data_IF_373778705269
#
_entry.id   IF_373778705269
#
_cell.length_a   1.000
_cell.length_b   1.000
_cell.length_c   1.000
_cell.angle_alpha   90.00
_cell.angle_beta   90.00
_cell.angle_gamma   90.00
#
_symmetry.space_group_name_H-M   'P 1'
#
loop_
_entity.id
_entity.type
_entity.pdbx_description
1 polymer ?
#
# COMPACT_ATOMS: atom_id res chain seq x y z
N UNK A 1 2.18 7.39 -3.28
CA UNK A 1 1.99 6.35 -2.42
C UNK A 1 3.11 6.16 -1.58
N UNK A 2 3.69 5.17 -0.05
CA UNK A 2 4.64 5.48 0.44
C UNK A 2 4.92 3.88 1.14
N UNK A 3 6.48 3.49 1.36
CA UNK A 3 6.78 2.61 2.25
C UNK A 3 7.83 2.81 3.18
N UNK A 4 7.94 2.30 4.33
CA UNK A 4 9.10 2.83 4.97
C UNK A 4 9.68 1.94 6.23
N UNK A 5 10.65 2.44 6.81
CA UNK A 5 11.12 1.39 7.74
C UNK A 5 11.93 2.24 8.74
N UNK A 6 11.94 2.27 9.79
CA UNK A 6 13.25 2.54 10.92
C UNK A 6 14.99 1.81 10.97
N UNK A 7 15.27 2.51 10.34
CA UNK A 7 16.91 1.90 10.39
C UNK A 7 17.38 1.68 11.60
N UNK A 8 17.91 0.37 11.84
CA UNK A 8 18.63 -0.36 13.47
C UNK A 8 19.95 0.27 13.90
N UNK A 9 20.67 0.90 12.82
CA UNK A 9 21.85 0.77 13.06
C UNK A 9 22.14 3.01 13.66
N UNK A 10 21.45 3.74 12.41
CA UNK A 10 21.14 5.03 12.70
C UNK A 10 19.89 5.23 13.83
N UNK A 11 19.13 4.74 13.48
CA UNK A 11 18.16 5.22 14.68
C UNK A 11 17.07 6.12 13.65
N UNK A 12 17.25 6.30 12.32
CA UNK A 12 16.80 7.21 11.48
C UNK A 12 15.67 6.52 10.75
N UNK A 13 14.41 7.03 10.59
CA UNK A 13 13.40 6.94 9.87
C UNK A 13 12.99 7.45 8.03
N UNK A 14 13.25 6.17 7.00
CA UNK A 14 13.29 6.62 5.85
C UNK A 14 11.61 6.01 5.35
N UNK A 15 11.24 6.92 4.30
CA UNK A 15 10.11 6.48 3.77
C UNK A 15 10.24 6.92 2.24
N UNK A 16 10.29 5.53 1.09
CA UNK A 16 10.21 5.69 0.00
C UNK A 16 8.65 5.79 -0.69
N UNK A 17 9.08 7.20 -0.98
CA UNK A 17 7.61 7.77 -1.81
C UNK A 17 7.61 7.98 -3.37
N UNK A 18 6.09 7.72 -4.16
CA UNK A 18 6.11 7.51 -5.57
C UNK A 18 6.73 9.30 -5.27
N UNK A 19 7.22 9.59 -6.73
CA UNK A 19 7.12 10.80 -7.20
C UNK A 19 6.23 11.07 -8.57
N UNK A 20 5.40 12.04 -8.44
CA UNK A 20 4.71 12.14 -9.62
C UNK A 20 4.41 12.97 -10.35
N UNK A 21 4.16 13.16 -11.18
CA UNK A 21 4.27 14.21 -12.49
C UNK A 21 3.29 15.26 -12.44
N UNK A 22 1.77 14.43 -11.86
CA UNK A 22 0.75 15.25 -12.19
C UNK A 22 -0.02 14.41 -11.24
N UNK A 23 -1.03 15.22 -10.21
CA UNK A 23 -1.67 14.73 -9.07
C UNK A 23 -2.72 14.46 -9.36
N UNK A 24 -3.42 14.86 -10.92
CA UNK A 24 -4.66 14.62 -11.43
C UNK A 24 -4.62 13.43 -12.09
N UNK A 25 -3.48 12.87 -12.83
CA UNK A 25 -3.54 11.81 -13.77
C UNK A 25 -2.68 10.63 -12.84
N UNK A 26 -2.26 10.83 -11.72
CA UNK A 26 -1.46 9.98 -10.69
C UNK A 26 -0.08 9.61 -11.43
N UNK A 27 0.19 10.05 -12.76
CA UNK A 27 0.99 9.71 -13.43
C UNK A 27 2.70 9.23 -13.01
N UNK A 28 2.87 8.19 -12.96
CA UNK A 28 4.44 7.87 -11.46
C UNK A 28 5.67 8.13 -12.14
N UNK A 29 6.79 9.07 -12.21
CA UNK A 29 7.93 9.68 -12.44
C UNK A 29 9.44 8.94 -11.66
N UNK A 30 9.05 7.98 -10.35
CA UNK A 30 10.21 7.29 -9.83
C UNK A 30 9.81 7.16 -8.75
N UNK A 31 10.72 7.47 -7.69
CA UNK A 31 10.61 7.17 -6.06
C UNK A 31 11.78 8.50 -5.79
N UNK A 32 11.20 9.02 -4.30
CA UNK A 32 11.76 10.17 -3.96
C UNK A 32 11.82 9.49 -2.22
N UNK A 33 12.90 9.45 -1.88
CA UNK A 33 13.29 9.19 -0.16
C UNK A 33 13.31 10.52 0.63
N UNK A 34 12.09 9.90 1.77
CA UNK A 34 12.29 11.35 3.03
C UNK A 34 12.69 10.43 4.03
N UNK A 35 14.47 10.62 4.41
CA UNK A 35 15.19 10.25 5.62
C UNK A 35 14.83 11.35 6.57
N UNK A 36 14.38 11.05 7.66
CA UNK A 36 14.01 11.69 9.45
C UNK A 36 14.94 11.43 10.45
N UNK A 37 15.99 12.08 10.52
CA UNK A 37 17.01 11.89 11.62
C UNK A 37 16.40 11.75 13.62
N UNK A 38 15.41 12.53 13.53
CA UNK A 38 15.06 12.88 14.87
C UNK A 38 13.51 12.07 15.01
N UNK A 39 12.92 10.92 14.38
CA UNK A 39 11.54 10.88 14.50
C UNK A 39 11.22 10.52 15.67
N UNK A 40 11.82 10.41 16.39
CA UNK A 40 11.84 10.33 18.15
C UNK A 40 11.69 11.45 18.55
N UNK A 41 11.26 12.42 17.99
CA UNK A 41 10.60 13.94 18.06
C UNK A 41 9.25 13.85 18.64
N UNK A 42 8.64 13.61 19.54
CA UNK A 42 6.86 13.32 20.20
C UNK A 42 6.15 14.93 18.99
N UNK A 43 6.73 15.76 18.36
CA UNK A 43 6.16 16.55 17.01
C UNK A 43 6.66 16.19 16.12
N UNK A 44 5.78 15.61 14.98
CA UNK A 44 6.41 15.69 13.91
C UNK A 44 6.64 17.18 13.01
N UNK A 45 6.35 18.43 13.32
CA UNK A 45 6.31 19.17 13.00
C UNK A 45 8.26 19.89 13.29
N UNK A 46 8.70 19.08 14.35
CA UNK A 46 10.15 19.37 14.33
C UNK A 46 10.56 18.50 13.82
N UNK A 47 10.31 17.71 13.11
CA UNK A 47 10.84 16.45 12.68
C UNK A 47 12.29 17.19 11.17
N UNK A 48 13.04 17.04 11.57
CA UNK A 48 14.45 17.29 10.89
C UNK A 48 14.57 16.38 9.25
N UNK A 49 13.85 16.38 8.72
CA UNK A 49 13.95 15.65 7.08
C UNK A 49 15.17 16.29 5.59
N UNK A 50 15.58 15.64 5.15
CA UNK A 50 16.40 15.67 4.22
C UNK A 50 15.73 14.64 2.75
N UNK A 51 15.70 15.11 1.64
CA UNK A 51 14.95 14.57 0.63
C UNK A 51 16.14 13.80 -0.76
N UNK A 52 15.81 13.11 -1.23
CA UNK A 52 17.17 12.56 -2.54
C UNK A 52 15.80 11.55 -3.76
N UNK A 53 16.18 12.15 -4.73
CA UNK A 53 15.43 11.10 -5.78
C UNK A 53 16.73 9.85 -5.76
N UNK A 54 15.88 9.16 -5.56
CA UNK A 54 16.36 7.36 -5.54
C UNK A 54 16.86 7.43 -7.38
N UNK A 55 17.93 7.24 -7.67
CA UNK A 55 19.11 7.55 -8.82
C UNK A 55 18.86 6.44 -9.94
N UNK A 56 18.40 5.04 -9.47
CA UNK A 56 17.94 3.91 -10.58
C UNK A 56 16.55 3.73 -10.28
N UNK A 57 15.34 5.20 -10.05
CA UNK A 57 14.23 4.93 -10.37
C UNK A 57 13.55 5.73 -11.46
N UNK A 58 13.03 5.37 -12.10
CA UNK A 58 11.95 6.29 -13.85
C UNK A 58 10.54 6.28 -13.85
N UNK A 59 9.97 6.65 -14.62
CA UNK A 59 8.60 6.33 -15.31
C UNK A 59 8.64 4.28 -15.38
N UNK A 60 9.46 3.66 -15.50
CA UNK A 60 9.76 1.93 -15.60
C UNK A 60 10.14 1.66 -14.53
N UNK A 61 10.93 2.32 -13.68
CA UNK A 61 11.36 1.46 -12.49
C UNK A 61 11.06 2.41 -11.40
N UNK A 62 10.08 2.06 -10.04
CA UNK A 62 9.75 2.39 -8.97
C UNK A 62 10.51 1.08 -7.89
N UNK A 63 10.61 2.11 -6.91
CA UNK A 63 11.13 1.21 -5.25
C UNK A 63 10.64 1.86 -4.11
N UNK A 64 9.70 1.84 -4.53
CA UNK A 64 8.31 2.68 -3.25
C UNK A 64 7.58 1.22 -2.86
N UNK A 65 7.20 -0.18 -3.07
CA UNK A 65 6.29 -1.22 -3.03
C UNK A 65 6.64 -1.54 -1.42
N UNK A 66 7.59 -1.46 -0.72
CA UNK A 66 7.94 -2.26 0.47
C UNK A 66 9.70 -2.08 0.33
N UNK A 67 9.73 -1.66 2.06
CA UNK A 67 11.00 -1.03 2.32
C UNK A 67 11.41 -1.79 3.86
N UNK A 68 12.33 -2.86 4.05
CA UNK A 68 12.83 -3.27 5.16
C UNK A 68 14.43 -3.25 5.46
N UNK A 69 14.71 -2.64 6.48
CA UNK A 69 15.65 -2.73 7.21
C UNK A 69 16.52 -3.90 7.56
N UNK A 70 16.99 -4.88 6.80
CA UNK A 70 18.13 -6.10 6.66
C UNK A 70 18.76 -6.03 8.52
N UNK A 71 18.47 -7.61 8.55
CA UNK A 71 18.66 -7.90 10.19
C UNK A 71 20.20 -7.83 9.99
N UNK A 72 21.13 -6.70 10.60
CA UNK A 72 22.06 -7.38 10.95
C UNK A 72 23.41 -7.50 9.81
N UNK A 73 23.20 -7.34 8.21
CA UNK A 73 23.55 -7.32 7.03
C UNK A 73 23.85 -5.66 6.83
N UNK A 74 23.40 -5.01 7.50
CA UNK A 74 23.59 -3.26 7.45
C UNK A 74 23.01 -3.12 5.86
N UNK A 75 22.29 -3.72 5.23
CA UNK A 75 21.51 -3.22 3.90
C UNK A 75 20.24 -2.83 4.01
N UNK A 76 19.88 -1.84 3.35
CA UNK A 76 17.98 -1.46 3.38
C UNK A 76 17.73 -2.20 2.30
N UNK A 77 16.52 -2.99 2.17
CA UNK A 77 15.68 -3.79 0.88
C UNK A 77 14.83 -3.15 0.64
N UNK A 78 14.80 -2.56 -0.57
CA UNK A 78 13.82 -2.29 -1.03
C UNK A 78 12.63 -3.22 -2.18
N UNK A 79 11.62 -3.66 -2.53
CA UNK A 79 10.53 -3.92 -3.66
C UNK A 79 10.36 -2.90 -4.17
N UNK A 80 10.51 -2.77 -5.32
CA UNK A 80 10.10 -2.19 -6.50
C UNK A 80 9.57 -2.36 -7.90
N UNK A 81 8.67 -2.22 -8.62
CA UNK A 81 7.79 -2.91 -9.61
C UNK A 81 8.90 -1.83 -10.61
N UNK A 82 8.34 -2.91 -12.00
CA UNK A 82 9.07 -2.43 -13.63
C UNK A 82 7.88 -2.68 -14.35
N UNK A 83 7.21 -1.66 -14.96
CA UNK A 83 6.59 -1.85 -15.74
C UNK A 83 7.44 -1.88 -17.41
N UNK A 84 6.68 -3.30 -17.64
CA UNK A 84 6.99 -4.25 -19.15
C UNK A 84 6.35 -3.92 -20.54
N UNK A 85 5.44 -2.81 -20.03
CA UNK A 85 4.34 -1.99 -21.41
C UNK A 85 4.17 -0.52 -21.31
N UNK A 86 3.65 0.40 -22.21
CA UNK A 86 3.75 1.32 -22.07
C UNK A 86 2.28 2.27 -21.30
N UNK A 87 1.62 0.71 -21.29
CA UNK A 87 0.13 0.86 -21.17
C UNK A 87 0.15 0.54 -19.32
N UNK A 88 1.40 0.13 -18.27
CA UNK A 88 1.52 -0.01 -17.02
C UNK A 88 0.29 -1.55 -16.91
N UNK A 89 0.14 -1.79 -18.06
CA UNK A 89 -0.74 -2.82 -17.84
C UNK A 89 -0.23 -4.48 -17.23
N UNK A 90 1.39 -4.89 -17.67
CA UNK A 90 2.03 -5.40 -17.38
C UNK A 90 3.64 -5.24 -16.29
N UNK A 91 3.04 -5.73 -14.97
CA UNK A 91 3.97 -5.00 -13.66
C UNK A 91 4.37 -6.27 -13.16
N UNK A 92 6.46 -5.89 -13.10
CA UNK A 92 6.79 -7.11 -12.69
C UNK A 92 7.41 -6.54 -11.15
N UNK A 93 7.27 -7.36 -9.76
CA UNK A 93 8.31 -6.92 -8.74
C UNK A 93 9.38 -7.67 -8.34
N UNK A 94 10.29 -6.53 -8.08
CA UNK A 94 12.05 -7.03 -8.08
C UNK A 94 12.42 -6.30 -6.78
N UNK A 95 13.79 -7.03 -6.56
CA UNK A 95 14.38 -6.28 -5.12
C UNK A 95 15.38 -5.44 -5.47
N UNK A 96 15.53 -4.39 -5.02
CA UNK A 96 17.00 -3.75 -4.49
C UNK A 96 17.31 -3.86 -3.28
N UNK A 97 18.37 -3.34 -3.22
CA UNK A 97 19.28 -3.11 -2.05
C UNK A 97 20.59 -2.11 -1.79
N UNK A 98 20.46 -1.27 -0.90
CA UNK A 98 21.63 -0.51 -0.87
C UNK A 98 21.93 -0.49 0.44
N UNK A 99 23.54 -0.01 1.14
CA UNK A 99 24.16 -0.54 2.52
C UNK A 99 23.32 1.13 3.20
N UNK A 100 23.39 0.71 3.93
CA UNK A 100 22.52 1.81 5.42
C UNK A 100 23.43 3.50 5.09
N UNK A 101 24.54 3.51 5.41
CA UNK A 101 25.77 4.42 5.17
C UNK A 101 25.23 4.96 3.76
N UNK A 102 25.30 4.47 2.61
CA UNK A 102 24.92 4.90 1.20
C UNK A 102 23.77 5.54 1.17
N UNK A 103 22.53 4.98 2.15
CA UNK A 103 21.08 5.34 1.73
C UNK A 103 21.41 6.81 2.45
N UNK A 104 22.06 6.86 3.69
CA UNK A 104 21.73 7.76 4.83
C UNK A 104 22.56 9.55 4.41
N UNK A 105 23.64 8.87 3.25
CA UNK A 105 24.65 9.95 2.79
C UNK A 105 24.07 10.45 1.19
N UNK A 106 22.61 9.84 0.97
CA UNK A 106 22.29 9.89 -0.36
C UNK A 106 23.13 9.41 -1.94
N UNK A 107 24.32 8.48 -1.06
CA UNK A 107 25.42 7.95 -2.38
C UNK A 107 24.63 6.35 -2.89
N UNK A 108 24.18 6.84 -4.27
CA UNK A 108 23.11 6.34 -4.64
C UNK A 108 24.56 4.92 -5.86
N UNK A 109 25.13 5.08 -5.75
CA UNK A 109 26.18 4.50 -6.34
C UNK A 109 26.64 2.67 -5.81
N UNK A 110 26.06 2.53 -4.82
CA UNK A 110 26.57 1.64 -4.06
C UNK A 110 24.69 0.70 -4.31
N UNK A 111 23.83 0.92 -4.79
CA UNK A 111 22.60 0.34 -4.76
C UNK A 111 22.34 -0.81 -6.02
N UNK A 112 21.90 -2.01 -5.65
CA UNK A 112 22.35 -3.33 -5.96
C UNK A 112 20.76 -3.94 -6.01
N UNK A 113 20.63 -4.94 -7.16
CA UNK A 113 19.53 -5.82 -7.99
C UNK A 113 19.76 -7.01 -7.63
N UNK A 114 18.30 -7.49 -7.40
CA UNK A 114 18.74 -8.75 -7.61
C UNK A 114 18.13 -9.58 -8.55
N UNK A 115 19.39 -10.08 -9.24
CA UNK A 115 19.98 -10.80 -10.76
C UNK A 115 19.14 -12.07 -10.75
N UNK A 116 18.97 -13.15 -9.77
CA UNK A 116 17.95 -14.35 -9.69
C UNK A 116 19.84 -15.09 -9.74
N UNK A 117 19.24 -15.92 -9.91
CA UNK A 117 20.79 -17.58 -9.86
C UNK A 117 20.72 -17.49 -11.13
N UNK A 118 22.06 -18.06 -11.67
CA UNK A 118 23.21 -17.91 -10.88
C UNK A 118 24.12 -16.20 -10.40
N UNK A 119 23.52 -15.27 -11.36
CA UNK A 119 23.63 -14.06 -11.56
C UNK A 119 24.45 -13.01 -10.15
N UNK A 120 23.44 -13.43 -9.06
CA UNK A 120 23.64 -12.96 -7.77
C UNK A 120 22.77 -11.60 -7.64
N UNK A 121 23.64 -10.28 -7.05
CA UNK A 121 23.70 -9.21 -7.10
C UNK A 121 23.98 -8.47 -8.38
N UNK A 122 23.30 -7.59 -9.02
CA UNK A 122 24.11 -6.90 -10.50
C UNK A 122 23.74 -5.50 -10.06
N UNK A 123 23.71 -4.93 -10.74
CA UNK A 123 24.33 -3.00 -10.93
C UNK A 123 23.24 -2.02 -11.63
N UNK A 124 22.22 -3.12 -12.39
CA UNK A 124 21.62 -2.51 -13.40
C UNK A 124 19.97 -2.68 -12.84
N UNK A 125 18.88 -2.05 -12.78
CA UNK A 125 17.98 -2.27 -12.57
C UNK A 125 17.46 -3.05 -13.50
N UNK A 126 17.72 -2.85 -14.66
CA UNK A 126 16.58 -3.68 -16.04
C UNK A 126 17.39 -5.20 -15.85
N UNK A 127 18.53 -5.68 -15.21
CA UNK A 127 19.31 -6.93 -14.96
C UNK A 127 18.55 -7.45 -13.97
N UNK A 128 17.90 -6.92 -13.45
CA UNK A 128 17.38 -7.85 -12.34
C UNK A 128 16.06 -8.62 -12.40
N UNK A 129 16.23 -9.62 -11.69
CA UNK A 129 15.15 -10.95 -12.08
C UNK A 129 13.58 -10.44 -11.53
N UNK A 130 12.73 -10.49 -11.64
CA UNK A 130 11.14 -10.83 -11.43
C UNK A 130 11.34 -11.85 -10.19
N UNK A 131 10.43 -11.58 -9.12
CA UNK A 131 10.44 -11.88 -7.87
C UNK A 131 8.72 -12.13 -8.45
N UNK A 132 8.23 -11.67 -8.65
CA UNK A 132 6.52 -11.71 -8.82
C UNK A 132 5.47 -11.31 -9.75
N UNK A 133 4.67 -11.43 -10.49
CA UNK A 133 3.51 -10.56 -10.77
C UNK A 133 2.98 -9.32 -10.39
N UNK A 134 2.88 -8.40 -10.34
CA UNK A 134 1.81 -7.06 -10.43
C UNK A 134 0.33 -6.96 -10.61
N UNK A 135 -0.01 -6.11 -10.70
CA UNK A 135 0.37 -4.88 -10.59
C UNK A 135 0.36 -3.99 -9.57
N UNK A 136 1.16 -4.98 -8.49
CA UNK A 136 0.78 -3.62 -7.10
C UNK A 136 2.03 -2.81 -7.15
N UNK A 137 1.31 -1.43 -6.96
CA UNK A 137 2.25 -0.08 -6.76
C UNK A 137 1.85 0.52 -5.32
N UNK A 138 1.84 -0.41 -4.76
CA UNK A 138 1.48 -0.35 -2.89
C UNK A 138 1.68 -1.46 -2.36
N UNK A 139 2.25 -1.87 -0.96
CA UNK A 139 2.83 -2.65 -0.21
C UNK A 139 3.69 -2.75 1.00
N UNK A 140 3.90 -3.93 1.94
CA UNK A 140 4.43 -3.90 2.76
C UNK A 140 5.18 -4.98 3.19
N UNK A 141 6.54 -4.59 3.01
CA UNK A 141 7.72 -5.91 2.74
C UNK A 141 8.06 -6.01 4.31
N UNK A 142 8.10 -7.09 5.22
CA UNK A 142 7.90 -7.46 6.42
C UNK A 142 8.40 -8.80 6.64
N UNK A 143 9.11 -9.60 7.76
CA UNK A 143 9.80 -10.30 7.96
C UNK A 143 8.68 -10.98 8.99
N UNK A 144 8.08 -11.90 8.96
CA UNK A 144 7.11 -12.68 10.09
C UNK A 144 7.62 -13.24 11.20
N UNK A 145 7.46 -13.38 12.20
CA UNK A 145 7.88 -14.16 13.43
C UNK A 145 8.16 -15.52 13.31
N UNK A 146 7.40 -16.28 12.24
CA UNK A 146 7.49 -17.87 12.01
C UNK A 146 8.81 -17.92 10.94
N UNK A 147 9.52 -16.71 11.01
CA UNK A 147 10.64 -16.86 9.56
C UNK A 147 10.58 -16.98 8.39
N UNK A 148 9.30 -16.38 7.79
CA UNK A 148 9.58 -15.97 6.48
C UNK A 148 9.26 -14.55 6.56
N UNK A 149 9.45 -13.86 4.75
CA UNK A 149 9.28 -13.08 4.47
C UNK A 149 7.93 -12.65 3.75
N UNK A 150 7.39 -11.38 3.40
CA UNK A 150 5.96 -11.11 3.01
C UNK A 150 6.01 -9.79 2.56
N UNK A 151 4.38 -9.69 1.34
CA UNK A 151 4.12 -8.86 1.15
C UNK A 151 2.87 -8.62 0.84
N UNK A 152 2.10 -8.31 1.22
CA UNK A 152 0.82 -7.68 1.81
C UNK A 152 0.17 -6.63 0.30
N UNK A 153 -0.58 -7.35 -0.74
CA UNK A 153 -0.69 -6.63 -1.79
C UNK A 153 -2.21 -6.61 -2.20
N UNK A 154 -2.99 -4.98 -2.99
CA UNK A 154 -4.22 -4.95 -2.98
C UNK A 154 -4.26 -3.84 -3.91
N UNK A 155 -4.41 -4.24 -5.19
CA UNK A 155 -4.61 -3.42 -6.68
C UNK A 155 -5.85 -3.01 -6.66
N UNK A 156 -5.76 -1.73 -6.68
CA UNK A 156 -7.33 -0.70 -6.73
C UNK A 156 -8.26 -1.37 -7.25
N UNK A 157 -9.67 -1.83 -6.45
CA UNK A 157 -10.52 -2.10 -7.64
C UNK A 157 -10.56 -3.57 -7.51
N UNK A 158 -9.10 -4.34 -6.81
CA UNK A 158 -9.57 -6.15 -6.66
C UNK A 158 -10.66 -6.17 -5.47
N UNK A 159 -11.03 -7.45 -5.40
CA UNK A 159 -11.77 -7.87 -4.45
C UNK A 159 -11.10 -8.69 -3.37
N UNK A 160 -9.74 -9.33 -3.35
CA UNK A 160 -8.53 -9.94 -3.13
C UNK A 160 -7.23 -9.06 -2.19
N UNK A 161 -7.39 -9.51 -1.14
CA UNK A 161 -6.25 -8.93 -0.76
C UNK A 161 -5.02 -10.53 -0.77
N UNK A 162 -3.74 -9.63 -1.74
CA UNK A 162 -2.79 -11.09 -1.83
C UNK A 162 -1.74 -10.85 -0.56
N UNK A 163 -1.22 -11.89 -0.39
CA UNK A 163 0.13 -11.85 0.24
C UNK A 163 0.96 -12.77 -0.65
N UNK A 164 2.11 -12.09 -0.82
CA UNK A 164 2.92 -12.63 -1.42
C UNK A 164 3.90 -13.23 -0.52
N UNK A 165 4.83 -14.19 -0.39
CA UNK A 165 5.41 -14.46 0.81
C UNK A 165 6.80 -15.75 0.03
N UNK A 166 7.93 -16.06 1.03
CA UNK A 166 9.13 -16.32 0.29
C UNK A 166 9.49 -16.33 1.85
N UNK A 167 10.62 -17.55 1.63
CA UNK A 167 11.88 -17.89 2.92
C UNK A 167 12.82 -17.45 3.28
N UNK A 168 13.14 -16.76 1.92
CA UNK A 168 14.05 -15.99 1.52
C UNK A 168 13.49 -14.76 0.62
N UNK A 169 14.56 -13.22 1.14
CA UNK A 169 14.23 -11.90 0.03
C UNK A 169 14.26 -12.41 -1.14
N UNK A 170 15.53 -13.02 -1.10
CA UNK A 170 15.54 -13.68 -2.69
C UNK A 170 14.64 -14.55 -3.49
N UNK A 171 13.91 -14.99 -2.46
CA UNK A 171 12.51 -15.69 -3.31
C UNK A 171 12.94 -16.99 -2.79
N UNK A 172 12.23 -18.44 -3.98
CA UNK A 172 11.07 -17.84 -4.53
C UNK A 172 9.93 -17.47 -3.88
N UNK A 173 9.22 -16.70 -4.24
CA UNK A 173 8.24 -15.97 -3.88
C UNK A 173 6.75 -16.53 -4.29
N UNK A 174 5.66 -16.97 -3.65
CA UNK A 174 4.63 -17.43 -4.06
C UNK A 174 3.49 -17.00 -3.35
N UNK A 175 2.25 -16.76 -4.26
CA UNK A 175 1.26 -15.72 -3.74
C UNK A 175 -0.36 -16.26 -3.62
N UNK A 176 -0.83 -15.94 -2.56
CA UNK A 176 -1.98 -16.36 -1.69
C UNK A 176 -3.01 -15.10 -1.99
N UNK A 177 -4.30 -16.09 -2.00
CA UNK A 177 -5.52 -15.02 -1.54
C UNK A 177 -5.94 -15.10 -0.38
N UNK A 178 -5.38 -14.26 0.41
CA UNK A 178 -5.01 -14.32 1.95
C UNK A 178 -6.76 -13.50 2.38
N UNK A 179 -7.39 -12.78 1.72
CA UNK A 179 -8.82 -12.66 2.48
C UNK A 179 -9.82 -11.73 0.84
N UNK A 180 -10.68 -12.02 1.07
CA UNK A 180 -11.68 -11.48 -0.03
C UNK A 180 -12.32 -10.42 0.27
N UNK A 181 -12.61 -9.21 0.02
CA UNK A 181 -13.25 -8.02 0.53
C UNK A 181 -14.63 -8.55 0.79
N UNK A 182 -15.62 -7.78 1.25
CA UNK A 182 -16.98 -7.87 1.07
C UNK A 182 -17.90 -7.68 -0.50
N UNK A 183 -18.29 -8.32 -1.16
CA UNK A 183 -18.68 -8.14 -1.96
C UNK A 183 -19.93 -6.80 -2.20
N UNK A 184 -20.08 -6.37 -0.77
CA UNK A 184 -21.20 -5.30 -1.41
C UNK A 184 -20.63 -3.77 -1.62
N UNK A 185 -18.94 -3.81 -1.79
CA UNK A 185 -18.43 -2.24 -2.05
C UNK A 185 -18.95 -2.11 -3.64
N UNK A 186 -18.57 -3.54 -4.84
CA UNK A 186 -19.29 -2.42 -6.37
C UNK A 186 -20.91 -2.05 -5.78
N UNK A 187 -21.51 -2.37 -5.20
CA UNK A 187 -22.73 -2.21 -5.28
C UNK A 187 -23.19 -0.76 -4.68
N UNK A 188 -22.15 -0.72 -3.68
CA UNK A 188 -22.17 1.09 -3.22
C UNK A 188 -21.36 2.14 -4.11
N UNK A 189 -20.99 1.80 -5.48
CA UNK A 189 -19.91 2.67 -6.41
C UNK A 189 -18.56 2.94 -5.46
N UNK A 190 -18.26 1.87 -4.98
CA UNK A 190 -16.70 2.00 -3.91
C UNK A 190 -15.96 0.89 -4.26
N UNK A 191 -14.33 1.00 -4.17
CA UNK A 191 -13.47 0.28 -4.37
C UNK A 191 -12.50 0.33 -3.64
N UNK A 192 -11.48 -0.80 -2.86
CA UNK A 192 -10.71 -1.15 -2.05
C UNK A 192 -9.36 -0.62 -2.69
N UNK A 193 -8.39 -0.15 -1.81
CA UNK A 193 -7.14 -0.38 -2.07
C UNK A 193 -5.69 0.09 -0.81
N UNK A 194 -4.56 0.19 -1.43
CA UNK A 194 -3.45 0.54 -0.47
C UNK A 194 -3.66 -0.92 1.13
N UNK A 195 -3.71 -1.96 0.75
CA UNK A 195 -3.34 -2.61 1.34
C UNK A 195 -2.22 -2.35 2.78
N UNK A 196 -1.96 -2.54 4.21
CA UNK A 196 -0.51 -2.24 4.36
C UNK A 196 -0.42 -3.39 5.47
N UNK A 197 0.57 -3.98 6.09
CA UNK A 197 0.73 -5.25 6.48
C UNK A 197 1.23 -3.85 8.17
N UNK A 198 0.48 -4.35 9.29
CA UNK A 198 1.26 -3.83 10.46
C UNK A 198 1.27 -4.81 11.61
N UNK A 199 2.62 -5.35 11.50
CA UNK A 199 2.88 -6.23 12.30
C UNK A 199 2.95 -5.83 13.99
N UNK A 200 3.44 -4.87 14.50
CA UNK A 200 3.63 -3.97 15.26
C UNK A 200 2.16 -4.12 16.06
N UNK A 201 0.48 -3.98 15.47
CA UNK A 201 -0.62 -4.36 16.17
C UNK A 201 -0.64 -6.02 16.28
N UNK A 202 -0.17 -6.92 15.73
CA UNK A 202 0.08 -8.34 15.92
C UNK A 202 -0.41 -8.52 17.35
N UNK A 203 -1.13 -9.52 18.46
CA UNK A 203 -1.32 -9.62 19.40
C UNK A 203 -0.34 -11.11 19.63
N UNK A 204 -0.45 -11.92 18.50
CA UNK A 204 0.13 -13.23 18.56
C UNK A 204 1.09 -13.96 17.42
N UNK A 205 2.30 -14.97 17.27
CA UNK A 205 2.87 -14.77 16.89
C UNK A 205 2.67 -15.28 15.79
N UNK A 206 1.55 -15.76 15.35
CA UNK A 206 0.51 -16.44 14.27
C UNK A 206 -0.26 -15.62 14.02
N UNK A 207 -0.43 -13.92 13.98
CA UNK A 207 -1.27 -13.25 13.21
C UNK A 207 -0.85 -12.07 12.64
N UNK A 208 -0.82 -11.88 11.35
CA UNK A 208 -1.00 -11.05 10.49
C UNK A 208 -2.28 -9.78 10.65
N UNK A 209 -2.02 -8.56 11.07
CA UNK A 209 -2.62 -7.81 10.43
C UNK A 209 -2.75 -6.52 9.64
N UNK A 210 -4.04 -6.93 8.99
CA UNK A 210 -3.96 -5.80 7.52
C UNK A 210 -4.78 -4.80 7.43
N UNK A 211 -4.14 -3.54 7.38
CA UNK A 211 -5.18 -2.35 6.92
C UNK A 211 -5.65 -2.11 5.31
N UNK A 212 -7.10 -2.12 5.06
CA UNK A 212 -6.94 -1.38 3.73
C UNK A 212 -7.96 0.38 3.80
N UNK A 213 -7.67 0.91 2.94
CA UNK A 213 -8.60 1.76 2.41
C UNK A 213 -9.58 1.71 1.44
N UNK A 214 -11.37 2.20 1.57
CA UNK A 214 -11.95 2.09 0.86
C UNK A 214 -12.32 3.79 0.16
N UNK A 215 -12.60 3.91 -1.18
CA UNK A 215 -12.77 5.21 -2.01
C UNK A 215 -14.20 4.82 -2.48
N UNK A 216 -14.41 6.05 -3.15
CA UNK A 216 -15.86 5.84 -4.03
C UNK A 216 -15.33 6.00 -5.10
N UNK A 217 -15.81 5.53 -6.76
CA UNK A 217 -15.79 5.43 -7.78
C UNK A 217 -16.81 6.97 -8.34
N UNK A 218 -16.09 7.79 -9.40
CA UNK A 218 -17.11 8.71 -9.42
C UNK A 218 -16.24 10.13 -9.56
N UNK A 219 -16.25 11.54 -10.80
CA UNK A 219 -15.51 12.81 -10.88
C UNK A 219 -15.52 13.16 -9.59
N UNK A 220 -14.47 13.84 -8.95
CA UNK A 220 -14.53 14.60 -7.72
C UNK A 220 -14.60 13.81 -6.50
N UNK A 221 -14.93 12.43 -6.36
CA UNK A 221 -15.28 11.90 -5.39
C UNK A 221 -16.46 12.31 -4.11
N UNK A 222 -17.20 12.65 -5.30
CA UNK A 222 -18.25 13.76 -4.29
C UNK A 222 -19.26 12.86 -3.29
N UNK A 223 -19.14 11.21 -3.34
CA UNK A 223 -19.54 10.57 -2.22
C UNK A 223 -19.08 10.60 -0.90
N UNK A 224 -18.10 11.54 -0.42
CA UNK A 224 -17.43 12.32 0.29
C UNK A 224 -17.93 13.24 0.60
N UNK A 225 -19.03 13.71 0.23
CA UNK A 225 -19.60 15.35 0.81
C UNK A 225 -20.26 15.07 1.63
N UNK A 226 -19.95 15.65 2.87
CA UNK A 226 -20.74 15.63 4.12
C UNK A 226 -20.53 13.88 4.48
N UNK A 227 -19.89 13.19 4.18
CA UNK A 227 -19.75 11.33 4.80
C UNK A 227 -18.46 11.17 4.55
N UNK A 228 -17.95 11.61 5.17
CA UNK A 228 -16.29 10.56 5.43
C UNK A 228 -16.39 8.89 5.75
N UNK A 229 -17.13 8.55 6.40
CA UNK A 229 -17.63 7.66 7.01
C UNK A 229 -17.01 6.18 6.25
N UNK A 230 -16.75 6.23 4.98
CA UNK A 230 -16.09 4.97 3.83
C UNK A 230 -14.91 5.59 3.82
N UNK A 231 -14.16 6.71 3.85
CA UNK A 231 -12.90 6.88 3.74
C UNK A 231 -11.86 6.75 5.10
N UNK A 232 -12.00 6.13 5.75
CA UNK A 232 -11.18 5.33 6.58
C UNK A 232 -10.56 3.97 6.49
N UNK A 233 -9.37 3.77 7.38
CA UNK A 233 -9.03 2.27 7.06
C UNK A 233 -9.44 1.54 7.67
N UNK A 234 -9.66 0.25 6.74
CA UNK A 234 -10.38 -1.03 7.93
C UNK A 234 -9.42 -2.01 7.85
N UNK A 235 -9.71 -2.89 9.15
CA UNK A 235 -8.69 -3.65 9.61
C UNK A 235 -9.37 -5.33 9.00
N UNK A 236 -8.55 -6.07 9.46
CA UNK A 236 -8.77 -7.48 9.16
C UNK A 236 -7.20 -8.06 9.50
N UNK A 237 -7.46 -9.09 10.44
CA UNK A 237 -6.89 -9.92 11.39
C UNK A 237 -7.15 -11.59 10.90
N UNK A 238 -5.73 -11.78 10.53
CA UNK A 238 -5.57 -13.05 9.91
C UNK A 238 -4.80 -14.46 10.77
N UNK A 239 -5.22 -15.17 10.64
CA UNK A 239 -4.18 -16.61 11.92
C UNK A 239 -3.43 -17.01 10.39
N UNK A 240 -1.94 -17.25 10.28
CA UNK A 240 -1.08 -17.46 9.48
C UNK A 240 -0.19 -19.06 10.21
N UNK A 241 -0.31 -19.79 9.22
CA UNK A 241 0.75 -21.23 10.00
C UNK A 241 1.79 -21.54 8.56
N UNK A 242 2.67 -21.76 9.22
CA UNK A 242 4.04 -21.63 8.25
C UNK A 242 3.38 -23.45 7.59
N UNK A 243 3.25 -23.64 6.68
CA UNK A 243 3.39 -25.07 5.63
C UNK A 243 5.03 -25.39 5.18
N UNK A 244 5.31 -26.47 6.10
CA UNK A 244 6.52 -26.91 5.82
C UNK A 244 5.93 -28.13 5.03
N UNK A 245 6.07 -27.99 3.32
CA UNK A 245 5.60 -29.16 2.33
C UNK A 245 7.06 -28.99 2.24
N UNK A 246 8.31 -30.28 2.51
CA UNK A 246 9.16 -30.94 1.77
C UNK A 246 8.48 -31.19 -0.06
N UNK A 247 9.19 -30.29 -0.53
CA UNK A 247 9.34 -30.48 -1.95
C UNK A 247 8.23 -30.37 -3.10
N UNK A 248 7.08 -29.49 -2.57
CA UNK A 248 6.37 -28.99 -3.71
C UNK A 248 5.41 -27.66 -2.80
N UNK A 249 5.52 -26.64 -3.35
CA UNK A 249 4.97 -25.67 -2.82
C UNK A 249 3.39 -25.56 -2.95
N UNK A 250 2.50 -26.03 -2.54
CA UNK A 250 1.11 -25.15 -1.91
C UNK A 250 1.19 -24.81 -0.99
N UNK A 251 0.67 -23.20 -0.59
CA UNK A 251 0.66 -22.66 0.60
C UNK A 251 -1.52 -22.62 0.66
N UNK A 252 -2.05 -23.28 1.72
CA UNK A 252 -3.41 -22.63 1.87
C UNK A 252 -2.97 -22.03 3.16
N UNK A 253 -3.77 -21.03 2.99
CA UNK A 253 -4.28 -19.80 4.09
C UNK A 253 -5.55 -20.61 4.65
N UNK A 254 -6.13 -20.69 6.01
CA UNK A 254 -7.24 -20.60 6.37
C UNK A 254 -7.93 -19.42 6.59
N UNK A 255 -9.26 -18.86 6.21
CA UNK A 255 -10.07 -18.35 6.09
C UNK A 255 -10.51 -17.71 7.46
N UNK A 256 -10.92 -16.21 7.98
CA UNK A 256 -11.19 -15.94 8.78
C UNK A 256 -12.36 -16.44 9.76
N UNK A 257 -11.93 -16.15 11.53
CA UNK A 257 -12.98 -16.37 12.13
C UNK A 257 -13.91 -15.03 11.69
N UNK A 258 -14.95 -15.42 11.76
CA UNK A 258 -16.33 -14.87 11.65
C UNK A 258 -16.58 -13.79 13.02
N UNK A 259 -16.77 -12.55 12.69
CA UNK A 259 -17.10 -11.50 13.93
C UNK A 259 -18.54 -11.96 14.77
N UNK A 260 -18.49 -12.08 15.81
CA UNK A 260 -19.99 -12.37 16.36
C UNK A 260 -21.35 -11.67 15.82
N UNK A 261 -22.21 -12.20 15.83
CA UNK A 261 -23.40 -11.48 15.19
C UNK A 261 -23.80 -10.64 15.96
N UNK A 262 -24.24 -9.11 16.18
CA UNK A 262 -25.32 -8.89 16.88
C UNK A 262 -26.59 -9.58 17.00
N UNK A 263 -26.59 -9.88 18.41
CA UNK A 263 -28.42 -10.42 18.97
C UNK A 263 -29.31 -10.19 18.45
N UNK A 264 -30.08 -10.61 17.87
CA UNK A 264 -31.52 -10.15 17.21
C UNK A 264 -32.51 -10.34 18.13
N UNK A 265 -32.36 -9.24 19.72
CA UNK A 265 -33.58 -9.31 20.25
C UNK A 265 -34.58 -8.46 20.01
N UNK A 266 -36.12 -8.93 19.37
CA UNK A 266 -37.07 -7.81 19.10
C UNK A 266 -37.75 -7.60 20.39
N UNK A 267 -38.24 -6.59 20.32
CA UNK A 267 -38.08 -5.40 21.36
C UNK A 267 -39.10 -4.27 20.70
N UNK A 268 -40.65 -4.19 20.28
CA UNK A 268 -41.56 -3.41 20.63
C UNK A 268 -41.68 -2.02 19.74
N UNK A 269 -42.83 -1.73 18.82
CA UNK A 269 -43.08 -1.06 18.45
C UNK A 269 -43.76 0.06 19.40
N UNK A 270 -42.95 1.63 19.09
CA UNK A 270 -44.01 2.96 19.11
C UNK A 270 -43.69 3.49 18.43
N UNK A 271 -45.27 4.29 18.22
CA UNK A 271 -45.52 4.71 16.43
C UNK A 271 -44.99 6.35 16.38
N UNK A 272 -44.91 6.73 15.29
CA UNK A 272 -44.48 7.88 14.59
C UNK A 272 -45.92 8.20 13.68
N UNK A 273 -46.46 9.07 14.32
CA UNK A 273 -47.42 9.81 13.65
C UNK A 273 -46.68 11.06 13.21
N UNK A 274 -47.34 11.06 11.34
CA UNK A 274 -47.45 12.41 11.20
C UNK A 274 -45.99 13.24 11.22
N UNK A 275 -45.79 13.75 10.14
CA UNK A 275 -45.77 14.96 9.50
C UNK A 275 -45.10 15.28 8.39
N UNK A 276 -46.07 16.01 6.96
CA UNK A 276 -45.87 16.53 5.98
C UNK A 276 -45.51 18.02 5.66
N UNK A 277 -44.49 18.30 4.81
CA UNK A 277 -43.88 19.68 5.03
C UNK A 277 -44.95 20.35 3.82
N UNK A 278 -45.68 21.35 4.37
CA UNK A 278 -46.57 21.94 3.60
C UNK A 278 -45.53 23.01 2.86
N UNK A 279 -46.01 23.73 1.47
CA UNK A 279 -45.48 24.87 0.59
C UNK A 279 -44.74 26.24 1.46
N UNK A 280 -43.79 26.36 0.70
CA UNK A 280 -43.66 28.10 0.82
C UNK A 280 -43.68 28.33 -0.44
N UNK A 281 -44.48 29.25 -1.53
CA UNK A 281 -43.88 29.71 -2.18
C UNK A 281 -43.27 31.49 -2.24
N UNK A 282 -43.01 32.05 -3.40
CA UNK A 282 -42.53 33.10 -3.27
C UNK A 282 -41.16 33.30 -3.87
N UNK A 283 -40.69 33.80 -5.01
CA UNK A 283 -41.19 34.85 -6.26
C UNK A 283 -40.41 36.05 -6.75
N UNK A 284 -40.34 35.77 -7.85
CA UNK A 284 -39.93 36.80 -8.82
C UNK A 284 -38.40 37.55 -9.10
N UNK A 285 -37.77 37.42 -10.16
CA UNK A 285 -37.22 38.65 -10.84
C UNK A 285 -35.98 37.46 -11.92
N UNK A 286 -35.84 38.03 -12.56
CA UNK A 286 -35.02 39.40 -13.94
C UNK A 286 -33.81 38.59 -13.86
N UNK A 287 -32.94 38.51 -14.40
CA UNK A 287 -32.73 38.59 -16.19
C UNK A 287 -31.91 40.08 -16.28
N UNK A 288 -30.90 39.82 -15.96
CA UNK A 288 -29.41 40.49 -16.51
C UNK A 288 -28.66 39.71 -17.06
N UNK A 289 -28.27 39.81 -18.60
CA UNK A 289 -27.10 39.94 -19.17
C UNK A 289 -26.34 40.55 -19.10
N UNK A 290 -24.81 40.05 -19.50
CA UNK A 290 -23.51 41.13 -19.76
C UNK A 290 -22.85 40.28 -20.20
N UNK A 291 -21.93 40.15 -21.29
CA UNK A 291 -20.98 39.69 -21.96
C UNK A 291 -19.68 40.67 -21.56
N UNK A 292 -18.69 39.74 -21.22
CA UNK A 292 -17.09 40.32 -20.85
C UNK A 292 -16.75 39.16 -21.82
N UNK A 293 -16.34 39.98 -23.86
CA UNK A 293 -15.15 39.45 -24.30
C UNK A 293 -13.56 40.25 -23.93
N UNK A 294 -12.59 39.51 -23.78
CA UNK A 294 -10.92 39.86 -24.60
C UNK A 294 -10.57 38.85 -24.42
N UNK A 295 -9.52 38.42 -25.69
CA UNK A 295 -8.23 39.05 -26.11
C UNK A 295 -7.36 39.68 -24.95
#
# INVERSE_FOLDING_TARGET
MVAGTVLPESGALVAFAQRQADVATLTQIGTDVVLIRNFSDADPQRWQYATSHVAASDQVHSWNNGVLAGEGDGFVYMIGMRENDLKGTNQTQHLARIREDDLLAFNWDGMQFWGGEPAGWVVRAWDAAKLYDGPFTEGTLAKHPLGFYYVVCLQAGDPNIIIHSAASLTGPWGGAIAYTLPPDLARYQQFAYAAKAHPELAQAEDELVISYNVNCVGEGFTCLDGNLSIYVPRFVRLKVTRNVTAGRARETLHSAVRAPRPSSKSGRRLGRRLFAPAHKGHGKGAGESSPYSSE
#
